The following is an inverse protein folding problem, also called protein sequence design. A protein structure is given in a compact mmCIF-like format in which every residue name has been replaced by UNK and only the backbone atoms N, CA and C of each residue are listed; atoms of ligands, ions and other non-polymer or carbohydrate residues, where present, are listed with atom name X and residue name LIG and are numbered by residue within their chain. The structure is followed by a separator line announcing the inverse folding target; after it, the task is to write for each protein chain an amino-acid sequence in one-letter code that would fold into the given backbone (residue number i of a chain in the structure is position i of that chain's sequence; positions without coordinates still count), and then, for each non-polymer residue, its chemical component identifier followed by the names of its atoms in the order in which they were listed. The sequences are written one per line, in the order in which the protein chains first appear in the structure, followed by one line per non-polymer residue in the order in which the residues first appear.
data_IF_306971808361
#
_entry.id   IF_306971808361
#
_cell.length_a   1.000
_cell.length_b   1.000
_cell.length_c   1.000
_cell.angle_alpha   90.00
_cell.angle_beta   90.00
_cell.angle_gamma   90.00
#
_symmetry.space_group_name_H-M   'P 1'
#
loop_
_entity.id
_entity.type
_entity.pdbx_description
1 polymer ?
#
# COMPACT_ATOMS: atom_id res chain seq x y z
N UNK A 1 -8.22 10.58 16.01
CA UNK A 1 -6.97 10.47 15.73
C UNK A 1 -6.77 11.74 16.44
N UNK A 2 -6.70 11.66 17.84
CA UNK A 2 -5.78 12.85 18.66
C UNK A 2 -4.99 12.07 19.64
N UNK A 3 -5.17 11.02 19.80
CA UNK A 3 -3.78 10.20 21.12
C UNK A 3 -2.99 9.31 20.34
N UNK A 4 -2.02 9.15 20.91
CA UNK A 4 -0.96 8.20 20.81
C UNK A 4 -0.11 8.98 19.90
N UNK A 5 0.35 8.05 18.75
CA UNK A 5 1.90 8.21 17.77
C UNK A 5 1.00 9.74 16.63
N UNK A 6 -0.27 9.23 16.44
CA UNK A 6 -0.56 10.10 15.38
C UNK A 6 -0.98 11.46 16.13
N UNK A 7 -1.37 11.60 17.28
CA UNK A 7 -1.38 13.22 18.07
C UNK A 7 0.34 14.00 17.93
N UNK A 8 0.84 13.22 17.64
CA UNK A 8 2.28 14.41 17.65
C UNK A 8 2.39 14.86 16.53
N UNK A 9 1.77 15.00 15.41
CA UNK A 9 1.58 15.66 14.24
C UNK A 9 0.28 16.67 14.12
N UNK A 10 0.85 18.42 14.40
CA UNK A 10 0.14 18.91 14.69
C UNK A 10 -0.11 19.63 12.70
N UNK A 11 -0.98 19.15 12.25
CA UNK A 11 -1.27 19.10 10.20
C UNK A 11 -1.44 20.99 10.39
N UNK A 12 -2.17 21.49 11.58
CA UNK A 12 -2.22 23.12 10.89
C UNK A 12 -0.92 23.79 11.30
N UNK A 13 -0.09 23.34 12.44
CA UNK A 13 1.10 24.35 12.44
C UNK A 13 1.83 23.60 11.63
N UNK A 14 2.25 22.45 11.24
CA UNK A 14 3.11 22.07 10.42
C UNK A 14 2.94 22.63 8.65
N UNK A 15 1.63 22.98 8.62
CA UNK A 15 1.41 23.67 7.23
C UNK A 15 2.01 25.14 6.87
N UNK A 16 1.53 25.73 8.21
CA UNK A 16 2.30 26.94 8.22
C UNK A 16 3.96 27.08 7.73
N UNK A 17 4.56 26.53 8.32
CA UNK A 17 6.09 26.04 7.74
C UNK A 17 6.25 25.68 6.97
N UNK A 18 5.60 24.23 6.32
CA UNK A 18 5.85 23.36 5.38
C UNK A 18 5.08 24.02 4.16
N UNK A 19 5.97 23.97 2.73
CA UNK A 19 5.61 23.73 1.20
C UNK A 19 4.48 23.38 1.09
N UNK A 20 4.73 21.79 1.60
CA UNK A 20 3.69 20.67 1.28
C UNK A 20 4.04 19.82 2.36
N UNK A 21 2.98 19.28 3.01
CA UNK A 21 2.93 17.99 3.79
C UNK A 21 2.20 16.69 3.04
N UNK A 22 3.27 15.50 2.79
CA UNK A 22 3.10 14.41 2.39
C UNK A 22 1.85 13.63 3.32
N UNK A 23 1.08 12.78 3.38
CA UNK A 23 0.42 12.32 3.98
C UNK A 23 0.86 10.73 3.67
N UNK A 24 0.84 10.06 4.41
CA UNK A 24 1.15 8.55 4.63
C UNK A 24 -0.07 8.04 4.41
N UNK A 25 -1.11 8.12 3.54
CA UNK A 25 -2.05 7.22 3.78
C UNK A 25 -1.90 5.54 3.60
N UNK A 26 -1.36 5.07 3.51
CA UNK A 26 -1.14 3.41 3.75
C UNK A 26 -0.96 2.65 5.05
N UNK A 27 -0.23 1.78 5.04
CA UNK A 27 -0.47 1.03 6.13
C UNK A 27 -1.84 0.54 6.79
N UNK A 28 -3.06 0.85 6.82
CA UNK A 28 -4.25 0.51 7.08
C UNK A 28 -3.96 -0.80 7.57
N UNK A 29 -3.48 -1.94 6.71
CA UNK A 29 -3.19 -3.06 7.36
C UNK A 29 -1.76 -3.26 7.62
N UNK A 30 -1.06 -4.11 8.76
CA UNK A 30 0.16 -3.80 8.83
C UNK A 30 1.01 -5.12 9.80
N UNK A 31 2.16 -5.17 10.06
CA UNK A 31 3.10 -6.16 10.66
C UNK A 31 2.05 -6.65 11.84
N UNK A 32 1.18 -7.38 12.10
CA UNK A 32 0.94 -7.85 13.58
C UNK A 32 -0.57 -7.92 13.10
N UNK A 33 -1.44 -7.02 11.96
CA UNK A 33 -2.63 -7.04 11.83
C UNK A 33 -2.95 -8.16 11.37
N UNK A 34 -4.57 -7.77 11.26
CA UNK A 34 -5.20 -8.93 10.45
C UNK A 34 -5.02 -8.98 9.01
N UNK A 35 -5.24 -9.80 7.90
CA UNK A 35 -5.44 -9.93 6.49
C UNK A 35 -6.76 -8.46 6.29
N UNK A 36 -5.72 -7.90 5.24
CA UNK A 36 -6.60 -6.80 4.97
C UNK A 36 -5.79 -6.07 3.73
N UNK A 37 -6.33 -5.21 3.10
CA UNK A 37 -5.33 -3.80 2.53
C UNK A 37 -4.43 -3.16 2.86
N UNK A 38 -3.43 -2.54 1.92
CA UNK A 38 -2.68 -1.91 2.63
C UNK A 38 -2.92 0.07 2.60
N UNK A 39 -3.81 -0.06 1.78
CA UNK A 39 -4.49 1.47 1.58
C UNK A 39 -5.94 1.55 0.88
N UNK A 40 -6.76 1.23 1.22
CA UNK A 40 -7.93 0.62 0.36
C UNK A 40 -8.62 2.54 -0.10
N UNK A 41 -9.46 1.99 -0.87
CA UNK A 41 -9.99 3.24 -1.17
C UNK A 41 -10.54 4.42 -0.42
N UNK A 42 -11.25 3.80 0.56
CA UNK A 42 -12.13 4.50 1.76
C UNK A 42 -11.18 5.27 2.45
N UNK A 43 -9.86 4.33 2.88
CA UNK A 43 -8.80 4.65 4.17
C UNK A 43 -8.43 6.12 3.41
N UNK A 44 -7.69 5.90 2.35
CA UNK A 44 -6.86 6.91 1.31
C UNK A 44 -7.67 8.09 1.28
N UNK A 45 -9.20 7.91 1.01
CA UNK A 45 -10.21 9.17 0.84
C UNK A 45 -10.26 10.00 2.50
N UNK A 46 -10.47 8.86 3.31
CA UNK A 46 -10.69 9.75 4.77
C UNK A 46 -9.54 10.35 5.43
N UNK A 47 -8.71 9.98 4.93
CA UNK A 47 -7.21 10.23 5.14
C UNK A 47 -7.31 11.73 4.58
N UNK A 48 -7.22 11.84 3.38
CA UNK A 48 -7.65 13.19 2.62
C UNK A 48 -8.54 13.96 3.34
N UNK A 49 -9.76 13.98 3.36
CA UNK A 49 -10.63 14.62 3.86
C UNK A 49 -10.49 15.16 5.38
N UNK A 50 -9.71 14.17 5.94
CA UNK A 50 -9.15 14.29 7.43
C UNK A 50 -8.22 15.69 7.31
N UNK A 51 -6.98 15.35 6.33
CA UNK A 51 -5.78 16.22 6.41
C UNK A 51 -5.91 17.73 5.91
N UNK A 52 -7.71 17.82 5.05
CA UNK A 52 -7.97 19.03 4.44
C UNK A 52 -9.07 20.08 5.42
N UNK A 53 -9.08 19.28 6.92
CA UNK A 53 -9.39 20.21 8.08
C UNK A 53 -8.45 21.34 8.34
N UNK A 54 -7.22 21.05 7.91
CA UNK A 54 -6.59 21.49 8.58
C UNK A 54 -5.11 22.02 7.95
N UNK A 55 -5.13 21.95 6.46
CA UNK A 55 -3.97 22.23 5.60
C UNK A 55 -5.09 22.01 4.26
N UNK A 56 -4.21 23.08 3.62
CA UNK A 56 -4.55 23.88 2.41
C UNK A 56 -4.63 22.42 1.09
N UNK A 57 -5.31 22.28 0.52
CA UNK A 57 -5.48 21.14 -0.47
C UNK A 57 -4.29 21.42 -1.37
N UNK A 58 -3.81 22.86 -1.93
CA UNK A 58 -2.79 22.73 -3.02
C UNK A 58 -1.55 22.44 -2.21
N UNK A 59 -1.27 22.10 -0.95
CA UNK A 59 -0.01 21.80 0.17
C UNK A 59 -0.36 20.43 0.57
N UNK A 60 -1.36 19.38 0.18
CA UNK A 60 -1.14 18.06 0.77
C UNK A 60 -0.78 16.99 -0.85
N UNK A 61 0.40 16.54 -0.39
CA UNK A 61 0.91 15.11 -1.04
C UNK A 61 0.56 13.84 -0.91
N UNK A 62 -0.30 13.28 -1.56
CA UNK A 62 -0.93 11.91 -1.21
C UNK A 62 0.23 10.80 -1.24
N UNK A 63 0.66 10.48 -0.15
CA UNK A 63 1.44 9.65 -0.31
C UNK A 63 1.08 7.84 -0.79
N UNK A 64 1.28 7.12 -1.56
CA UNK A 64 0.72 5.81 -1.82
C UNK A 64 1.98 4.44 -1.95
N UNK A 65 1.58 3.55 -1.12
CA UNK A 65 2.21 2.53 -0.94
C UNK A 65 3.19 1.61 -2.49
N UNK A 66 4.08 1.76 -2.48
CA UNK A 66 4.68 0.43 -3.52
C UNK A 66 5.26 -0.80 -3.26
N UNK A 67 4.28 -1.20 -2.26
CA UNK A 67 4.32 -2.10 -1.88
C UNK A 67 3.05 -3.08 -1.87
N UNK A 68 3.22 -4.49 -1.32
CA UNK A 68 2.53 -5.27 -0.43
C UNK A 68 2.45 -5.82 0.40
N UNK A 69 1.05 -6.86 1.19
CA UNK A 69 1.42 -7.00 2.75
C UNK A 69 1.04 -8.62 2.61
N UNK A 70 1.74 -9.47 2.91
CA UNK A 70 1.87 -10.75 3.32
C UNK A 70 1.20 -11.57 4.07
N UNK A 71 0.37 -12.53 3.94
CA UNK A 71 0.30 -13.54 5.65
C UNK A 71 0.21 -15.15 5.02
N UNK A 72 0.76 -15.97 5.66
CA UNK A 72 0.59 -17.24 5.80
C UNK A 72 -0.06 -17.68 6.49
N UNK A 73 -0.90 -19.25 5.93
CA UNK A 73 -2.04 -19.91 7.16
C UNK A 73 -1.37 -20.26 8.33
N UNK A 74 -0.12 -20.45 7.91
CA UNK A 74 0.28 -20.86 9.60
C UNK A 74 1.13 -20.08 10.63
N UNK A 75 0.15 -18.54 10.38
CA UNK A 75 0.15 -17.59 10.96
C UNK A 75 2.03 -17.09 11.38
N UNK A 76 3.04 -17.16 10.72
CA UNK A 76 4.54 -16.97 10.65
C UNK A 76 4.52 -16.02 9.49
N UNK A 77 3.68 -15.68 8.90
CA UNK A 77 4.19 -14.36 8.18
C UNK A 77 2.30 -13.63 8.55
N UNK A 78 2.62 -12.37 9.06
CA UNK A 78 1.20 -11.90 9.64
C UNK A 78 0.97 -10.39 9.26
N UNK A 79 1.26 -10.12 7.72
CA UNK A 79 1.09 -8.60 7.46
C UNK A 79 2.56 -8.10 7.32
N UNK A 80 3.77 -8.87 6.84
CA UNK A 80 5.29 -8.43 5.85
C UNK A 80 4.84 -7.62 4.92
N UNK A 81 5.89 -6.71 4.69
CA UNK A 81 6.10 -6.04 3.35
C UNK A 81 6.71 -6.79 2.54
N UNK A 82 6.00 -6.66 1.51
CA UNK A 82 6.79 -7.32 0.03
C UNK A 82 6.86 -5.98 -1.07
N UNK A 83 7.96 -5.65 -1.74
CA UNK A 83 7.76 -5.14 -2.72
C UNK A 83 7.08 -5.53 -4.00
N UNK A 84 6.26 -4.31 -4.48
CA UNK A 84 5.62 -4.57 -6.44
C UNK A 84 6.40 -5.31 -7.00
N UNK A 85 7.63 -5.42 -7.11
CA UNK A 85 8.63 -5.46 -7.98
C UNK A 85 9.23 -7.50 -7.76
N UNK A 86 9.07 -7.78 -6.23
CA UNK A 86 9.34 -9.07 -6.02
C UNK A 86 7.90 -9.37 -6.28
N UNK A 87 7.26 -9.13 -6.05
CA UNK A 87 5.18 -9.81 -6.17
C UNK A 87 5.36 -9.94 -7.86
N UNK A 88 5.76 -8.66 -8.60
CA UNK A 88 5.66 -8.97 -10.24
C UNK A 88 5.96 -10.33 -10.60
N UNK A 89 7.35 -10.51 -10.61
CA UNK A 89 8.26 -12.41 -10.37
C UNK A 89 7.30 -12.97 -9.60
N UNK A 90 7.19 -13.09 -8.22
CA UNK A 90 6.68 -14.30 -7.47
C UNK A 90 5.53 -14.52 -7.96
N UNK A 91 3.90 -13.39 -8.23
CA UNK A 91 2.95 -14.22 -8.49
C UNK A 91 2.77 -14.92 -9.49
N UNK A 92 3.54 -14.67 -10.95
CA UNK A 92 3.47 -15.63 -12.06
C UNK A 92 3.90 -17.27 -11.76
N UNK A 93 5.40 -17.27 -10.73
CA UNK A 93 6.04 -17.78 -11.15
C UNK A 93 5.12 -19.25 -9.64
N UNK A 94 4.14 -18.77 -9.03
CA UNK A 94 4.09 -19.44 -8.07
C UNK A 94 2.21 -19.73 -8.36
N UNK A 95 2.11 -19.28 -10.00
CA UNK A 95 0.68 -19.44 -10.29
C UNK A 95 -0.88 -18.69 -9.89
N UNK A 96 -0.19 -17.81 -8.73
CA UNK A 96 -1.39 -16.73 -8.40
C UNK A 96 -2.78 -16.69 -8.76
N UNK A 97 -3.43 -16.84 -8.45
CA UNK A 97 -5.04 -16.27 -8.32
C UNK A 97 -4.62 -14.64 -8.00
N UNK A 98 -5.25 -14.25 -8.65
CA UNK A 98 -5.24 -12.87 -8.26
C UNK A 98 -6.79 -12.28 -8.41
N UNK A 99 -7.17 -11.69 -7.57
CA UNK A 99 -8.25 -10.89 -7.68
C UNK A 99 -8.84 -9.36 -7.06
N UNK A 100 -9.91 -9.10 -7.09
CA UNK A 100 -9.65 -7.58 -7.38
C UNK A 100 -10.78 -7.50 -6.25
N UNK A 101 -10.71 -6.78 -4.82
CA UNK A 101 -11.86 -6.17 -4.57
C UNK A 101 -12.89 -4.88 -4.49
N UNK A 102 -13.40 -5.00 -5.41
CA UNK A 102 -14.02 -3.71 -5.46
C UNK A 102 -14.60 -3.04 -4.32
N UNK A 103 -14.87 -3.28 -2.87
CA UNK A 103 -15.21 -2.38 -2.27
C UNK A 103 -14.25 -1.46 -1.35
N UNK A 104 -12.69 -2.65 -1.38
CA UNK A 104 -11.30 -1.69 -1.12
C UNK A 104 -10.83 -0.90 -2.44
N UNK A 105 -10.81 -1.68 -3.57
CA UNK A 105 -10.38 -0.99 -4.65
C UNK A 105 -9.17 -1.94 -4.60
N UNK A 106 -8.88 -2.70 -4.24
CA UNK A 106 -7.50 -2.96 -4.26
C UNK A 106 -7.52 -4.72 -4.68
N UNK A 107 -6.28 -4.90 -5.23
CA UNK A 107 -5.83 -6.18 -5.40
C UNK A 107 -5.52 -7.47 -4.67
N UNK A 108 -5.76 -8.49 -4.37
CA UNK A 108 -5.16 -9.75 -3.63
C UNK A 108 -4.88 -10.63 -4.52
N UNK A 109 -3.71 -11.70 -4.14
CA UNK A 109 -3.31 -12.44 -4.71
C UNK A 109 -3.29 -13.80 -3.65
N UNK A 110 -3.87 -14.96 -3.92
CA UNK A 110 -3.74 -16.26 -2.68
C UNK A 110 -2.69 -17.39 -3.83
N UNK A 111 -2.01 -18.10 -3.58
CA UNK A 111 -1.80 -18.88 -4.05
C UNK A 111 -0.32 -19.71 -2.62
N UNK A 112 -0.13 -21.40 -3.16
CA UNK A 112 0.62 -22.05 -2.58
C UNK A 112 1.90 -22.14 -3.09
N UNK A 113 2.93 -22.33 -1.77
CA UNK A 113 4.46 -22.27 -2.43
C UNK A 113 4.05 -24.08 -2.06
N UNK A 114 5.03 -24.61 -2.84
CA UNK A 114 4.92 -26.33 -2.88
C UNK A 114 6.53 -26.79 -2.77
N UNK A 115 7.00 -28.03 -1.88
CA UNK A 115 8.56 -27.95 -1.68
C UNK A 115 8.78 -28.19 -3.40
N UNK A 116 10.14 -27.30 -3.52
CA UNK A 116 10.79 -27.81 -4.38
C UNK A 116 10.51 -26.65 -5.78
N UNK A 117 9.14 -25.98 -5.07
CA UNK A 117 9.10 -24.50 -5.79
C UNK A 117 10.58 -23.62 -5.85
N UNK A 118 10.62 -22.50 -6.79
CA UNK A 118 11.38 -21.21 -6.83
C UNK A 118 11.30 -20.48 -5.53
N UNK A 119 12.48 -20.49 -4.55
CA UNK A 119 12.73 -19.51 -3.38
C UNK A 119 12.57 -18.05 -3.45
N UNK A 120 12.04 -17.60 -2.92
CA UNK A 120 11.16 -16.11 -2.94
C UNK A 120 12.06 -15.28 -1.26
N UNK A 121 12.91 -14.70 -0.76
CA UNK A 121 12.85 -14.66 0.84
C UNK A 121 11.82 -13.30 0.81
N UNK A 122 11.29 -13.16 2.08
CA UNK A 122 10.68 -11.77 2.87
C UNK A 122 10.45 -12.20 4.28
N UNK A 123 10.98 -11.16 4.58
CA UNK A 123 11.62 -10.90 5.81
C UNK A 123 12.70 -11.77 6.51
N UNK A 124 14.16 -11.45 5.68
CA UNK A 124 15.10 -12.48 5.52
C UNK A 124 14.98 -13.85 5.50
N UNK A 125 13.94 -14.98 5.25
CA UNK A 125 13.81 -16.01 5.11
C UNK A 125 12.83 -16.31 4.11
N UNK A 126 13.21 -17.55 3.17
CA UNK A 126 12.78 -18.10 2.33
C UNK A 126 11.19 -18.53 2.81
N UNK A 127 10.13 -18.54 1.77
CA UNK A 127 8.95 -19.08 1.95
C UNK A 127 8.72 -20.38 2.19
N UNK A 128 8.44 -21.06 2.92
CA UNK A 128 7.88 -22.44 3.07
C UNK A 128 6.75 -23.00 2.71
N UNK A 129 6.40 -24.31 2.11
CA UNK A 129 5.60 -25.02 1.90
C UNK A 129 4.59 -24.43 2.55
N UNK A 130 3.55 -23.85 2.15
CA UNK A 130 2.18 -23.80 2.70
C UNK A 130 1.24 -22.69 1.74
N UNK A 131 0.08 -21.89 2.14
CA UNK A 131 -0.76 -21.19 1.38
C UNK A 131 -0.83 -19.66 2.24
N UNK A 132 -0.76 -18.88 0.95
CA UNK A 132 -0.22 -17.29 1.51
C UNK A 132 -1.43 -16.72 0.78
N UNK A 133 -1.48 -15.26 1.45
CA UNK A 133 -2.33 -14.24 0.74
C UNK A 133 -1.64 -13.14 1.04
N UNK A 134 -1.73 -12.08 -0.44
CA UNK A 134 -1.04 -11.03 -0.23
C UNK A 134 -2.23 -9.49 -0.97
N UNK A 135 -2.61 -8.86 -0.21
CA UNK A 135 -2.83 -7.49 -0.37
C UNK A 135 -1.57 -6.44 -1.17
N UNK A 136 -2.15 -5.89 -2.11
CA UNK A 136 -1.14 -5.28 -3.12
C UNK A 136 -2.09 -4.17 -3.18
N UNK A 137 -0.70 -3.24 -4.26
CA UNK A 137 -1.27 -1.74 -5.37
C UNK A 137 -0.83 -2.70 -6.68
N UNK A 138 -1.30 -2.19 -7.79
CA UNK A 138 -1.85 -2.30 -8.98
C UNK A 138 -1.92 -1.41 -9.95
N UNK A 139 -1.73 -1.22 -11.26
CA UNK A 139 -2.17 -0.13 -11.99
C UNK A 139 -3.61 0.23 -11.86
N UNK A 140 -4.65 -0.32 -11.47
CA UNK A 140 -6.30 -0.21 -11.05
C UNK A 140 -6.24 0.36 -10.11
N UNK A 141 -5.90 0.10 -9.11
CA UNK A 141 -5.68 0.40 -7.05
C UNK A 141 -5.25 1.89 -7.18
N UNK A 142 -3.71 1.82 -8.39
CA UNK A 142 -3.29 3.17 -8.16
C UNK A 142 -3.99 4.59 -8.95
N UNK A 143 -4.53 4.13 -9.82
CA UNK A 143 -5.02 4.77 -11.30
C UNK A 143 -6.63 5.52 -9.46
N UNK A 144 -7.19 4.30 -9.23
CA UNK A 144 -8.32 4.81 -8.53
C UNK A 144 -7.72 5.77 -7.53
N UNK A 145 -6.78 5.53 -6.64
CA UNK A 145 -6.31 6.77 -5.43
C UNK A 145 -5.55 7.83 -6.45
N UNK A 146 -5.18 7.97 -7.20
CA UNK A 146 -4.61 8.72 -8.25
C UNK A 146 -6.11 10.18 -8.82
N UNK A 147 -7.01 9.63 -9.29
CA UNK A 147 -8.21 10.17 -9.35
C UNK A 147 -8.59 11.37 -7.98
N UNK A 148 -8.34 10.71 -6.89
CA UNK A 148 -8.81 11.66 -5.59
C UNK A 148 -7.22 12.59 -5.47
N UNK A 149 -6.62 12.35 -6.23
CA UNK A 149 -5.55 14.07 -6.56
C UNK A 149 -6.17 15.07 -7.06
N UNK A 150 -7.16 14.78 -7.92
CA UNK A 150 -7.89 15.77 -8.96
C UNK A 150 -9.51 15.78 -8.58
N UNK A 151 -9.80 15.19 -7.86
CA UNK A 151 -11.10 15.33 -6.71
C UNK A 151 -10.88 16.44 -6.12
N UNK A 152 -9.84 16.21 -5.34
CA UNK A 152 -9.56 17.09 -4.19
C UNK A 152 -8.86 18.32 -4.39
N UNK A 153 -8.18 18.45 -5.77
CA UNK A 153 -7.11 19.36 -5.50
C UNK A 153 -6.45 19.76 -5.03
N UNK A 154 -5.84 18.08 -4.80
CA UNK A 154 -4.53 18.10 -4.25
C UNK A 154 -2.71 18.51 -5.01
N UNK A 155 -1.73 18.73 -4.27
CA UNK A 155 -0.89 19.43 -5.00
C UNK A 155 0.03 18.04 -5.34
N UNK A 156 -0.20 17.01 -5.36
CA UNK A 156 0.43 15.61 -6.03
C UNK A 156 0.82 14.54 -5.57
N UNK A 157 1.18 13.66 -6.36
CA UNK A 157 1.33 12.30 -5.77
C UNK A 157 2.83 12.33 -5.10
N UNK A 158 2.85 11.28 -3.87
CA UNK A 158 4.10 10.91 -3.51
C UNK A 158 4.30 8.99 -3.33
N UNK A 159 5.29 8.86 -3.30
CA UNK A 159 5.00 7.24 -3.03
C UNK A 159 6.16 6.36 -2.14
N UNK A 160 5.68 5.75 -1.01
CA UNK A 160 6.53 4.67 -0.80
C UNK A 160 7.23 3.69 -1.45
N UNK A 161 8.05 3.11 -1.97
CA UNK A 161 8.98 4.03 -2.55
C UNK A 161 9.60 3.45 -3.57
N UNK A 162 10.14 4.44 -4.29
CA UNK A 162 10.58 4.09 -5.69
C UNK A 162 11.50 2.74 -5.78
N UNK A 163 12.04 2.24 -4.90
CA UNK A 163 13.13 1.05 -5.14
C UNK A 163 12.20 -0.25 -4.55
N UNK A 164 10.72 0.10 -4.29
CA UNK A 164 9.53 -1.12 -4.53
C UNK A 164 8.96 -1.29 -5.62
N UNK A 165 8.63 -0.14 -6.48
CA UNK A 165 8.18 -0.40 -7.69
C UNK A 165 8.43 -1.42 -8.28
N UNK A 166 7.13 -2.11 -9.49
CA UNK A 166 7.78 -2.73 -10.30
C UNK A 166 7.90 -1.92 -11.40
N UNK A 167 8.94 -2.17 -12.49
CA UNK A 167 8.72 -1.86 -13.85
C UNK A 167 7.48 -1.49 -14.81
N UNK A 168 6.58 -2.09 -14.55
CA UNK A 168 5.70 -2.08 -15.01
C UNK A 168 4.74 -0.79 -14.53
N UNK A 169 4.89 -0.66 -13.41
CA UNK A 169 3.88 0.45 -12.46
C UNK A 169 4.93 1.95 -13.00
N UNK A 170 5.77 1.51 -12.96
CA UNK A 170 6.92 2.93 -13.38
C UNK A 170 6.43 3.54 -14.61
N UNK A 171 6.30 2.86 -15.65
CA UNK A 171 6.05 2.75 -16.86
C UNK A 171 4.29 3.27 -17.48
N UNK A 172 3.53 2.76 -16.22
CA UNK A 172 2.30 3.06 -16.39
C UNK A 172 1.01 3.96 -15.62
N UNK A 173 2.00 4.51 -14.74
CA UNK A 173 1.65 5.82 -13.97
C UNK A 173 1.04 7.36 -14.10
N UNK A 174 2.26 7.20 -15.36
CA UNK A 174 2.43 8.66 -15.84
C UNK A 174 1.33 8.95 -16.86
#
# INVERSE_FOLDING_TARGET
WTTGWHGSYDYKSLAEYADYLMIMAYDESWNGSSEGPVASYNFVERSIQYARRYVPAEKIVLGVPFYGRIWSSDGNLKGHGISLDVLSRMLPDYNATITYDETYQSPKAEFTVKQGDKEYIVNGKALAPGRYTVWFEDERSLRSKIKLIHQYNLKGLGSWSLSQASEHILQNLT
#
